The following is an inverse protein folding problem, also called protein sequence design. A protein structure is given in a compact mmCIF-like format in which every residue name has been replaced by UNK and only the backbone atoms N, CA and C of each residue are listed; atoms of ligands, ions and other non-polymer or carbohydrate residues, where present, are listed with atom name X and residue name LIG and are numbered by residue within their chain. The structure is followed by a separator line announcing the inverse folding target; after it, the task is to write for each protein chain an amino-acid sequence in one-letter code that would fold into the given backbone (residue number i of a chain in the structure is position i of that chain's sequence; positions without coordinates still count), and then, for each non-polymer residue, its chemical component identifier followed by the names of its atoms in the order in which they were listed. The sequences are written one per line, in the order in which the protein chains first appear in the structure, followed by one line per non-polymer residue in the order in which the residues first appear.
data_IF_361134846590
#
_entry.id   IF_361134846590
#
_cell.length_a   1.000
_cell.length_b   1.000
_cell.length_c   1.000
_cell.angle_alpha   90.00
_cell.angle_beta   90.00
_cell.angle_gamma   90.00
#
_symmetry.space_group_name_H-M   'P 1'
#
loop_
_entity.id
_entity.type
_entity.pdbx_description
1 polymer ?
#
# COMPACT_ATOMS: atom_id res chain seq x y z
N UNK A 1 21.69 -14.65 -3.05
CA UNK A 1 20.36 -15.16 -3.47
C UNK A 1 18.67 -14.64 -2.52
N UNK A 2 19.63 -14.81 -1.18
CA UNK A 2 18.44 -14.89 0.04
C UNK A 2 17.88 -13.42 0.14
N UNK A 3 18.69 -11.82 -0.43
CA UNK A 3 18.45 -10.68 -0.46
C UNK A 3 16.92 -10.18 -1.27
N UNK A 4 16.62 -11.34 -2.76
CA UNK A 4 15.52 -10.72 -3.27
C UNK A 4 14.51 -11.63 -3.13
N UNK A 5 14.19 -12.76 -2.29
CA UNK A 5 13.07 -13.39 -2.01
C UNK A 5 12.05 -12.88 -1.19
N UNK A 6 12.20 -11.71 -0.15
CA UNK A 6 11.28 -11.40 0.66
C UNK A 6 10.46 -10.47 0.36
N UNK A 7 11.14 -9.51 -1.24
CA UNK A 7 10.66 -8.68 -1.95
C UNK A 7 9.74 -9.12 -2.37
N UNK A 8 9.38 -10.29 -3.26
CA UNK A 8 8.78 -11.02 -4.29
C UNK A 8 7.33 -11.72 -2.91
N UNK A 9 8.12 -12.25 -2.03
CA UNK A 9 6.91 -13.02 -0.88
C UNK A 9 5.77 -11.62 -0.70
N UNK A 10 6.97 -10.66 -0.60
CA UNK A 10 5.49 -9.71 0.43
C UNK A 10 4.65 -9.13 -0.94
N UNK A 11 4.85 -8.73 -1.86
CA UNK A 11 4.44 -8.37 -2.88
C UNK A 11 3.57 -9.18 -3.34
N UNK A 12 3.60 -10.52 -3.37
CA UNK A 12 2.71 -11.40 -3.36
C UNK A 12 1.35 -11.70 -2.52
N UNK A 13 1.83 -11.07 -1.41
CA UNK A 13 1.00 -11.50 0.37
C UNK A 13 0.04 -10.31 -0.11
N UNK A 14 0.72 -8.92 -0.61
CA UNK A 14 -0.19 -8.02 -0.50
C UNK A 14 -0.80 -7.72 -1.76
N UNK A 15 -0.78 -7.99 -2.80
CA UNK A 15 -2.06 -8.28 -4.11
C UNK A 15 -2.70 -9.52 -3.60
N UNK A 16 -2.43 -10.30 -2.35
CA UNK A 16 -3.61 -11.61 -1.54
C UNK A 16 -5.00 -11.02 -1.04
N UNK A 17 -4.01 -10.00 -0.19
CA UNK A 17 -5.13 -8.70 0.80
C UNK A 17 -5.49 -7.91 -0.27
N UNK A 18 -4.67 -6.75 -1.48
CA UNK A 18 -5.47 -6.36 -2.43
C UNK A 18 -6.76 -7.02 -2.78
N UNK A 19 -6.66 -8.80 -3.51
CA UNK A 19 -7.72 -9.32 -4.08
C UNK A 19 -8.92 -10.00 -3.15
N UNK A 20 -8.82 -9.96 -1.76
CA UNK A 20 -9.41 -10.58 -0.80
C UNK A 20 -9.95 -9.71 0.10
N UNK A 21 -9.44 -8.49 1.02
CA UNK A 21 -9.72 -7.93 2.20
C UNK A 21 -9.25 -6.35 1.88
N UNK A 22 -8.81 -5.91 0.96
CA UNK A 22 -8.86 -4.51 0.84
C UNK A 22 -9.62 -3.76 0.53
N UNK A 23 -10.32 -3.25 1.34
CA UNK A 23 -12.12 -2.31 0.93
C UNK A 23 -11.55 -0.67 0.16
N UNK A 24 -10.05 -1.05 -0.58
CA UNK A 24 -9.91 -0.10 -1.33
C UNK A 24 -9.65 -0.52 -2.97
N UNK A 25 -9.50 -1.69 -3.10
CA UNK A 25 -9.89 -2.48 -4.50
C UNK A 25 -11.20 -3.46 -4.09
N UNK A 26 -10.99 -4.86 -5.19
CA UNK A 26 -11.88 -5.71 -5.69
C UNK A 26 -13.19 -5.33 -5.31
N UNK A 27 -14.12 -6.10 -4.57
CA UNK A 27 -15.26 -5.99 -4.85
C UNK A 27 -16.07 -5.27 -3.46
N UNK A 28 -15.14 -5.10 -2.50
CA UNK A 28 -15.14 -4.14 -1.68
C UNK A 28 -15.43 -3.13 -1.79
N UNK A 29 -14.77 -2.59 -2.53
CA UNK A 29 -14.62 -1.19 -3.23
C UNK A 29 -15.87 -0.70 -3.63
N UNK A 30 -16.75 -1.51 -4.01
CA UNK A 30 -18.37 -1.04 -4.29
C UNK A 30 -19.13 -0.25 -2.88
N UNK A 31 -18.36 -0.91 -1.91
CA UNK A 31 -19.38 -0.18 -0.32
C UNK A 31 -18.48 0.81 0.03
N UNK A 32 -17.20 1.04 -0.39
CA UNK A 32 -16.95 2.59 -0.05
C UNK A 32 -16.40 2.99 -1.83
N UNK A 33 -17.42 4.21 -2.67
CA UNK A 33 -17.09 4.65 -3.54
C UNK A 33 -16.03 5.70 -3.68
N UNK A 34 -15.86 6.38 -2.78
CA UNK A 34 -15.47 7.82 -2.33
C UNK A 34 -13.91 7.19 -2.12
N UNK A 35 -13.39 5.73 -1.86
CA UNK A 35 -12.17 5.83 -0.99
C UNK A 35 -12.14 5.78 0.06
N UNK A 36 -10.59 5.18 0.59
CA UNK A 36 -10.67 4.87 2.04
C UNK A 36 -9.13 5.75 2.04
N UNK A 37 -8.15 5.91 1.23
CA UNK A 37 -7.20 6.21 1.13
C UNK A 37 -7.09 7.60 0.99
N UNK A 38 -6.74 8.87 1.95
CA UNK A 38 -6.62 10.14 1.15
C UNK A 38 -5.61 10.65 0.04
N UNK A 39 -4.67 9.50 0.02
CA UNK A 39 -3.41 9.71 -0.87
C UNK A 39 -3.58 8.66 -2.33
N UNK A 40 -3.20 9.11 -2.93
CA UNK A 40 -2.92 8.48 -4.48
C UNK A 40 -1.32 8.52 -4.67
N UNK A 41 -1.38 7.24 -5.29
CA UNK A 41 -1.83 5.98 -5.45
C UNK A 41 -2.20 5.41 -3.67
N UNK A 42 -3.10 4.44 -3.98
CA UNK A 42 -3.67 3.70 -2.86
C UNK A 42 -2.20 3.63 -1.65
N UNK A 43 -2.82 3.77 -0.39
CA UNK A 43 -1.69 2.94 0.50
C UNK A 43 -1.34 1.19 0.21
N UNK A 44 -2.28 0.43 -0.24
CA UNK A 44 -1.68 -1.12 -0.76
C UNK A 44 -0.85 -0.83 -2.02
N UNK A 45 -1.14 0.12 -2.61
CA UNK A 45 -0.16 0.07 -4.09
C UNK A 45 1.12 0.76 -3.65
N UNK A 46 1.17 2.03 -3.11
CA UNK A 46 2.49 2.25 -2.25
C UNK A 46 2.46 1.52 -1.77
N UNK A 47 2.72 0.85 -1.13
CA UNK A 47 3.68 -0.49 -0.07
C UNK A 47 3.51 -1.43 -1.56
N UNK A 48 3.23 -1.84 -2.24
CA UNK A 48 3.73 -2.60 -3.07
C UNK A 48 5.17 -2.04 -3.66
N UNK A 49 4.27 -0.58 -4.20
CA UNK A 49 5.77 0.34 -4.97
C UNK A 49 7.02 0.52 -4.28
N UNK A 50 6.50 0.64 -2.67
CA UNK A 50 8.06 1.05 -1.97
C UNK A 50 8.28 -0.27 -1.71
N UNK A 51 7.88 -1.66 -1.61
CA UNK A 51 9.09 -3.05 -1.02
C UNK A 51 9.57 -3.04 -2.33
N UNK A 52 8.64 -3.07 -3.80
CA UNK A 52 9.50 -3.18 -4.78
C UNK A 52 10.84 -2.15 -5.38
N UNK A 53 10.35 -0.67 -5.29
CA UNK A 53 11.68 -0.29 -4.73
C UNK A 53 12.44 -0.28 -4.22
N UNK A 54 12.55 -0.61 -2.77
CA UNK A 54 13.46 -0.54 -1.45
C UNK A 54 13.61 -1.72 -0.86
N UNK A 55 13.23 -2.52 -1.45
CA UNK A 55 13.06 -3.85 -0.27
C UNK A 55 12.28 -4.14 1.03
N UNK A 56 11.70 -5.07 1.76
CA UNK A 56 10.92 -5.55 2.29
C UNK A 56 11.02 -4.71 3.32
N UNK A 57 12.28 -4.08 4.42
CA UNK A 57 12.08 -3.29 5.23
C UNK A 57 12.27 -1.92 4.95
N UNK A 58 12.85 -1.20 4.28
CA UNK A 58 12.71 -0.25 4.28
C UNK A 58 11.38 0.48 3.41
N UNK A 59 11.18 -0.43 2.28
CA UNK A 59 9.60 -0.57 1.58
C UNK A 59 8.62 -0.62 2.87
N UNK A 60 8.48 -1.36 3.41
CA UNK A 60 7.55 -1.78 4.83
C UNK A 60 7.58 -0.28 5.33
N UNK A 61 9.29 0.05 6.05
CA UNK A 61 9.01 1.62 7.11
C UNK A 61 7.85 2.53 6.30
N UNK A 62 8.36 3.09 5.00
CA UNK A 62 7.92 3.48 4.27
C UNK A 62 6.71 3.72 4.27
N UNK A 63 5.86 2.27 4.30
CA UNK A 63 4.64 2.03 3.86
C UNK A 63 4.01 2.51 5.12
N UNK A 64 4.23 1.89 6.57
CA UNK A 64 3.67 1.97 7.44
C UNK A 64 3.69 3.97 7.69
N UNK A 65 4.92 4.55 7.33
CA UNK A 65 4.70 6.04 7.23
C UNK A 65 3.43 6.65 6.69
N UNK A 66 3.12 5.78 5.76
CA UNK A 66 2.24 6.29 4.75
C UNK A 66 0.92 6.33 5.28
N UNK A 67 0.49 4.97 5.66
CA UNK A 67 -0.54 4.11 6.95
C UNK A 67 -1.20 5.62 7.70
N UNK A 68 -0.17 5.51 8.64
CA UNK A 68 0.31 6.59 9.74
C UNK A 68 -0.61 7.90 9.30
N UNK A 69 -0.30 7.90 8.37
CA UNK A 69 -0.42 9.52 7.72
C UNK A 69 -2.15 9.81 6.82
N UNK A 70 -2.63 8.63 6.60
CA UNK A 70 -4.07 8.70 5.91
C UNK A 70 -4.70 8.48 6.84
N UNK A 71 -5.21 9.31 6.97
CA UNK A 71 -6.28 9.98 8.20
C UNK A 71 -7.28 10.69 7.53
N UNK A 72 -8.32 11.39 8.38
CA UNK A 72 -9.18 12.16 7.99
C UNK A 72 -8.55 13.78 8.09
N UNK A 73 -7.76 13.87 9.59
CA UNK A 73 -7.33 14.88 9.73
C UNK A 73 -5.85 15.28 8.55
N UNK A 74 -5.63 14.71 7.72
CA UNK A 74 -4.54 14.36 6.89
C UNK A 74 -5.29 15.10 5.11
N UNK A 75 -4.89 16.01 4.69
CA UNK A 75 -5.56 16.50 3.35
C UNK A 75 -5.14 15.52 1.95
N UNK A 76 -4.19 14.96 2.49
CA UNK A 76 -3.56 13.60 1.47
C UNK A 76 -3.06 14.35 0.46
N UNK A 77 -3.30 13.62 -0.87
CA UNK A 77 -2.49 14.00 -2.14
C UNK A 77 -1.65 12.78 -2.49
N UNK A 78 -1.00 13.68 -3.56
CA UNK A 78 -0.27 12.48 -4.70
C UNK A 78 1.20 11.98 -4.09
N UNK A 79 1.39 11.21 -3.50
CA UNK A 79 2.97 10.35 -3.57
C UNK A 79 3.29 9.01 -4.09
N UNK A 80 4.12 9.09 -4.91
CA UNK A 80 4.54 8.18 -5.54
C UNK A 80 6.24 8.51 -5.34
N UNK A 81 6.03 7.98 -3.73
CA UNK A 81 7.45 7.53 -3.08
C UNK A 81 8.57 8.38 -2.18
N UNK A 82 7.87 9.77 -2.04
CA UNK A 82 8.89 10.54 -0.38
C UNK A 82 9.03 10.27 0.30
#
# INVERSE_FOLDING_TARGET
MLKFYPRYLAVKILKIYQKTFSLDHGILKFLYPNGFCRFYPTCSDYAIQAVEKYGFIKGGIKSVKRVSRCNPFNSGGFDPLK
#
